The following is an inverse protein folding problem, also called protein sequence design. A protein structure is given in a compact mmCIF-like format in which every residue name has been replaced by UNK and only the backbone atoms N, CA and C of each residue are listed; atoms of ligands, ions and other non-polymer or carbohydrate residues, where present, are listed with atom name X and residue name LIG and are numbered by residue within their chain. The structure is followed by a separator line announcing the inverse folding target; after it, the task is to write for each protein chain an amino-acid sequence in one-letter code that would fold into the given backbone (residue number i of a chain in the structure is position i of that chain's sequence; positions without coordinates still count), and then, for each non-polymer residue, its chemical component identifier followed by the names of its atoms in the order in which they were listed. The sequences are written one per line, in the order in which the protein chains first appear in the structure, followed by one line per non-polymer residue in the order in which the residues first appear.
data_IF_921141688375
#
_entry.id   IF_921141688375
#
_cell.length_a   1.000
_cell.length_b   1.000
_cell.length_c   1.000
_cell.angle_alpha   90.00
_cell.angle_beta   90.00
_cell.angle_gamma   90.00
#
_symmetry.space_group_name_H-M   'P 1'
#
loop_
_entity.id
_entity.type
_entity.pdbx_description
1 polymer ?
#
# COMPACT_ATOMS: atom_id res chain seq x y z
N UNK A 1 -8.09 -9.77 3.98
CA UNK A 1 -8.60 -8.31 2.89
C UNK A 1 -7.69 -7.15 3.30
N UNK A 2 -7.20 -6.80 2.16
CA UNK A 2 -6.40 -5.23 2.26
C UNK A 2 -7.14 -4.24 1.73
N UNK A 3 -7.24 -3.48 2.34
CA UNK A 3 -7.68 -2.46 2.08
C UNK A 3 -6.46 -1.39 2.20
N UNK A 4 -5.92 -0.05 1.24
CA UNK A 4 -5.31 0.63 1.04
C UNK A 4 -6.25 2.08 0.42
N UNK A 5 -5.79 3.26 1.46
CA UNK A 5 -6.13 4.71 1.05
C UNK A 5 -4.77 5.25 -0.19
N UNK A 6 -4.86 5.61 -1.15
CA UNK A 6 -3.14 5.73 -1.47
C UNK A 6 -4.27 7.67 -2.22
N UNK A 7 -3.25 8.43 -1.26
CA UNK A 7 -3.45 9.73 -1.81
C UNK A 7 -2.37 10.45 -2.16
N UNK A 8 -2.38 11.53 -3.26
CA UNK A 8 -1.02 12.30 -4.00
C UNK A 8 -1.48 13.42 -4.72
N UNK A 9 -0.70 14.05 -5.78
CA UNK A 9 -1.01 15.78 -6.34
C UNK A 9 -2.07 15.27 -7.14
N UNK A 10 -2.24 14.20 -7.74
CA UNK A 10 -3.26 13.42 -8.95
C UNK A 10 -4.86 13.50 -8.16
N UNK A 11 -4.56 13.32 -7.00
CA UNK A 11 -6.10 12.83 -6.37
C UNK A 11 -6.12 11.07 -5.34
N UNK A 12 -6.56 10.69 -4.73
CA UNK A 12 -6.80 9.51 -4.59
C UNK A 12 -7.26 8.41 -4.96
N UNK A 13 -6.63 7.46 -4.89
CA UNK A 13 -7.58 5.89 -4.92
C UNK A 13 -7.49 5.64 -3.79
N UNK A 14 -8.80 4.76 -3.76
CA UNK A 14 -9.04 3.54 -2.14
C UNK A 14 -9.05 2.25 -3.16
N UNK A 15 -8.29 1.39 -2.70
CA UNK A 15 -7.94 0.19 -3.14
C UNK A 15 -8.45 -1.09 -2.44
N UNK A 16 -8.90 -2.26 -2.64
CA UNK A 16 -9.83 -3.18 -1.63
C UNK A 16 -10.25 -4.11 -2.51
N UNK A 17 -9.49 -5.45 -2.14
CA UNK A 17 -9.09 -6.36 -2.36
C UNK A 17 -8.84 -7.65 -0.93
N UNK A 18 -9.30 -8.97 -1.28
CA UNK A 18 -8.53 -10.02 -0.75
C UNK A 18 -6.95 -9.84 -0.31
N UNK A 19 -6.28 -10.69 -0.04
CA UNK A 19 -4.77 -10.32 0.43
C UNK A 19 -4.27 -11.93 0.32
N UNK A 20 -4.16 -11.71 -1.41
CA UNK A 20 -3.33 -12.43 -2.16
C UNK A 20 -1.75 -11.78 -2.44
N UNK A 21 -0.71 -12.75 -3.02
CA UNK A 21 -0.12 -12.42 -3.81
C UNK A 21 -0.33 -11.12 -4.80
N UNK A 22 -1.04 -11.76 -5.42
CA UNK A 22 -1.39 -11.08 -6.72
C UNK A 22 -1.90 -9.85 -6.52
N UNK A 23 -2.96 -9.09 -5.36
CA UNK A 23 -3.70 -8.05 -4.73
C UNK A 23 -2.35 -7.21 -4.52
N UNK A 24 -1.49 -7.75 -3.93
CA UNK A 24 -0.37 -7.17 -3.09
C UNK A 24 0.83 -6.84 -4.44
N UNK A 25 0.80 -7.11 -5.50
CA UNK A 25 1.50 -6.71 -6.51
C UNK A 25 0.80 -5.71 -7.28
N UNK A 26 -0.55 -5.95 -7.10
CA UNK A 26 -1.84 -4.81 -8.39
C UNK A 26 -1.51 -3.33 -6.63
N UNK A 27 -1.48 -3.44 -5.79
CA UNK A 27 -1.55 -2.48 -4.86
C UNK A 27 -0.18 -1.80 -4.82
N UNK A 28 1.14 -2.77 -4.97
CA UNK A 28 2.41 -2.51 -5.66
C UNK A 28 2.08 -1.12 -6.87
N UNK A 29 1.75 -1.78 -7.53
CA UNK A 29 1.58 -1.52 -9.05
C UNK A 29 0.64 0.17 -8.69
N UNK A 30 -0.35 0.53 -8.31
CA UNK A 30 -1.02 1.47 -7.95
C UNK A 30 -0.36 2.39 -7.37
N UNK A 31 0.60 2.37 -6.65
CA UNK A 31 1.57 3.24 -5.55
C UNK A 31 2.63 3.63 -6.32
N UNK A 32 2.98 3.02 -7.57
CA UNK A 32 3.83 3.29 -8.21
C UNK A 32 3.16 4.00 -9.67
N UNK A 33 2.66 4.01 -10.11
CA UNK A 33 1.89 4.71 -10.55
C UNK A 33 1.48 6.58 -10.10
N UNK A 34 1.14 6.17 -8.93
CA UNK A 34 0.93 7.57 -8.05
C UNK A 34 2.17 7.89 -7.74
N UNK A 35 3.62 7.59 -7.39
CA UNK A 35 4.53 7.82 -6.69
C UNK A 35 5.21 8.36 -8.06
N UNK A 36 4.93 8.25 -9.50
CA UNK A 36 6.04 8.45 -10.42
C UNK A 36 5.98 9.84 -10.95
N UNK A 37 4.94 10.99 -10.13
CA UNK A 37 5.40 12.22 -10.09
C UNK A 37 5.96 13.01 -8.78
N UNK A 38 5.48 12.30 -7.83
CA UNK A 38 6.84 13.06 -6.77
C UNK A 38 6.29 12.45 -5.77
N UNK A 39 7.10 11.18 -5.28
CA UNK A 39 7.11 10.35 -4.35
C UNK A 39 6.51 10.55 -2.35
N UNK A 40 7.63 11.68 -2.09
CA UNK A 40 7.30 13.06 -1.11
C UNK A 40 5.91 13.09 -0.90
N UNK A 41 5.00 13.28 -2.29
CA UNK A 41 3.71 13.75 -1.54
C UNK A 41 3.09 12.76 -1.94
N UNK A 42 3.12 11.59 -1.84
CA UNK A 42 1.98 9.84 -1.45
C UNK A 42 2.58 9.72 -0.34
N UNK A 43 0.77 9.96 -0.02
CA UNK A 43 0.52 9.07 1.78
C UNK A 43 0.17 7.85 1.34
N UNK A 44 0.07 6.47 1.73
CA UNK A 44 -0.58 5.04 1.83
C UNK A 44 -0.86 5.35 3.02
N UNK A 45 -2.47 4.66 3.38
CA UNK A 45 -2.95 4.25 4.30
C UNK A 45 -3.13 2.63 4.27
N UNK A 46 -2.93 1.96 5.15
CA UNK A 46 -2.95 1.07 4.95
C UNK A 46 -3.56 -0.14 5.59
N UNK A 47 -4.44 -0.97 5.54
CA UNK A 47 -5.50 -2.01 6.40
C UNK A 47 -5.19 -3.39 6.01
N UNK A 48 -5.22 -4.01 6.97
CA UNK A 48 -4.72 -5.54 6.46
C UNK A 48 -5.44 -6.14 7.86
N UNK A 49 -6.00 -7.44 7.31
CA UNK A 49 -6.93 -8.06 8.36
C UNK A 49 -5.94 -9.31 9.08
N UNK A 50 -5.73 -9.62 10.27
CA UNK A 50 -5.07 -10.36 11.40
C UNK A 50 -4.66 -11.94 10.98
N UNK A 51 -5.65 -12.27 9.81
CA UNK A 51 -5.65 -14.08 9.98
C UNK A 51 -5.31 -13.97 8.82
N UNK A 52 -4.17 -13.71 7.81
CA UNK A 52 -3.37 -13.86 6.78
C UNK A 52 -1.87 -13.32 7.38
N UNK A 53 -1.36 -14.19 8.59
CA UNK A 53 0.07 -14.31 9.21
C UNK A 53 0.99 -15.06 7.62
N UNK A 54 0.52 -15.86 7.22
CA UNK A 54 1.28 -16.15 6.03
C UNK A 54 1.79 -14.92 5.01
N UNK A 55 1.32 -13.94 4.68
CA UNK A 55 1.70 -12.45 4.12
C UNK A 55 2.18 -11.95 5.07
N UNK A 56 2.56 -11.51 6.47
CA UNK A 56 2.68 -10.61 6.79
C UNK A 56 4.04 -10.01 6.92
N UNK A 57 4.86 -11.25 6.10
CA UNK A 57 6.14 -11.41 5.36
C UNK A 57 6.46 -10.01 4.26
N UNK A 58 5.50 -10.29 3.31
CA UNK A 58 4.95 -9.70 2.52
C UNK A 58 4.62 -8.17 2.37
N UNK A 59 3.47 -7.99 3.17
CA UNK A 59 2.60 -6.71 3.31
C UNK A 59 3.76 -6.04 4.40
N UNK A 60 4.86 -6.53 4.88
CA UNK A 60 6.11 -6.30 5.48
C UNK A 60 7.22 -5.10 4.61
N UNK A 61 7.22 -6.18 3.67
CA UNK A 61 7.90 -6.01 2.30
C UNK A 61 7.69 -4.86 1.41
N UNK A 62 6.35 -4.78 1.75
CA UNK A 62 6.17 -3.90 0.81
C UNK A 62 5.66 -2.83 0.96
N UNK A 63 5.42 -2.28 3.07
CA UNK A 63 5.82 -1.36 3.28
C UNK A 63 6.90 -0.66 3.24
N UNK A 64 8.13 -1.69 3.57
CA UNK A 64 9.38 -1.36 3.46
C UNK A 64 9.66 -0.78 2.63
N UNK A 65 9.71 -0.76 1.23
CA UNK A 65 9.51 -0.82 -0.15
C UNK A 65 8.94 0.60 -0.80
N UNK A 66 7.61 0.83 0.24
CA UNK A 66 7.59 2.28 -0.03
C UNK A 66 7.61 3.49 0.42
N UNK A 67 8.33 3.21 2.07
CA UNK A 67 9.07 3.95 2.99
C UNK A 67 10.54 4.22 2.27
N UNK A 68 11.13 3.29 1.98
CA UNK A 68 12.51 3.37 1.53
C UNK A 68 12.39 4.78 0.02
N UNK A 69 11.48 4.76 -0.76
CA UNK A 69 10.85 5.49 -1.89
C UNK A 69 10.46 7.09 -1.45
N UNK A 70 10.44 7.11 0.39
CA UNK A 70 9.99 8.42 0.82
C UNK A 70 8.72 8.30 0.96
N UNK A 71 7.56 7.32 0.51
CA UNK A 71 6.29 7.89 0.67
C UNK A 71 5.92 7.63 2.31
N UNK A 72 5.06 8.34 2.51
CA UNK A 72 4.73 8.02 3.41
C UNK A 72 3.58 7.00 3.90
N UNK A 73 3.63 6.19 4.49
CA UNK A 73 2.94 4.80 5.06
C UNK A 73 2.54 4.54 6.82
N UNK A 74 1.02 4.83 6.53
CA UNK A 74 0.26 4.47 7.75
C UNK A 74 -0.26 3.12 8.04
N UNK A 75 0.18 1.88 8.49
CA UNK A 75 -0.54 1.09 8.96
C UNK A 75 -1.53 0.78 9.96
N UNK A 76 -2.80 0.89 9.53
CA UNK A 76 -3.91 0.82 10.16
C UNK A 76 -4.33 -0.91 10.69
N UNK A 77 -4.14 -1.37 11.97
CA UNK A 77 -5.04 -2.36 12.00
C UNK A 77 -6.37 -2.48 12.44
N UNK A 78 -7.24 -3.34 12.00
CA UNK A 78 -8.25 -4.06 12.44
C UNK A 78 -7.78 -4.94 13.22
#
# INVERSE_FOLDING_TARGET
MIEAHISGPRGSLYYSAPTTPYDLENLRTHVREADSVSPRQVHVELRVDRSDRALACEVSTLVREFTSRGIAVRVARH
#
